data_IF_532853840900
#
_entry.id   IF_532853840900
#
_cell.length_a   1.000
_cell.length_b   1.000
_cell.length_c   1.000
_cell.angle_alpha   90.00
_cell.angle_beta   90.00
_cell.angle_gamma   90.00
#
_symmetry.space_group_name_H-M   'P 1'
#
loop_
_entity.id
_entity.type
_entity.pdbx_description
1 polymer ?
#
# COMPACT_ATOMS: atom_id res chain seq x y z
N UNK A 1 -11.43 -47.31 23.93
CA UNK A 1 -10.97 -46.36 23.72
C UNK A 1 -11.53 -44.74 24.35
N UNK A 2 -11.21 -44.08 25.36
CA UNK A 2 -11.53 -42.93 25.84
C UNK A 2 -12.55 -42.08 25.22
N UNK A 3 -14.30 -41.69 25.84
CA UNK A 3 -14.59 -41.00 26.88
C UNK A 3 -14.31 -39.36 25.95
N UNK A 4 -15.86 -39.09 25.97
CA UNK A 4 -16.17 -37.43 26.55
C UNK A 4 -17.42 -37.45 26.55
N UNK A 5 -18.36 -36.79 28.12
CA UNK A 5 -19.39 -37.00 28.02
C UNK A 5 -19.51 -35.58 28.27
N UNK A 6 -20.95 -35.47 27.38
CA UNK A 6 -21.98 -33.92 28.13
C UNK A 6 -22.85 -34.03 28.27
N UNK A 7 -23.41 -34.45 29.84
CA UNK A 7 -24.51 -34.93 30.28
C UNK A 7 -24.92 -33.32 30.62
N UNK A 8 -25.72 -33.15 29.64
CA UNK A 8 -26.75 -31.81 29.70
C UNK A 8 -27.85 -32.88 30.41
N UNK A 9 -28.15 -32.91 31.82
CA UNK A 9 -29.38 -33.10 32.41
C UNK A 9 -30.87 -32.32 31.42
N UNK A 10 -31.40 -33.27 30.62
CA UNK A 10 -32.36 -32.78 29.82
C UNK A 10 -33.62 -33.48 30.95
N UNK A 11 -34.12 -33.20 31.76
CA UNK A 11 -35.52 -33.96 32.09
C UNK A 11 -36.69 -33.88 31.00
N UNK A 12 -36.69 -34.79 30.06
CA UNK A 12 -38.06 -34.85 29.08
C UNK A 12 -39.03 -34.66 30.43
N UNK A 13 -39.91 -33.35 30.32
CA UNK A 13 -41.04 -33.10 30.85
C UNK A 13 -41.82 -33.10 29.59
N UNK A 14 -43.14 -33.91 29.78
CA UNK A 14 -43.98 -33.94 28.65
C UNK A 14 -45.04 -32.76 28.52
N UNK A 15 -44.42 -31.75 28.03
CA UNK A 15 -44.96 -30.48 27.94
C UNK A 15 -45.04 -30.09 26.65
N UNK A 16 -46.14 -29.73 25.88
CA UNK A 16 -46.58 -29.12 24.70
C UNK A 16 -45.82 -27.47 24.32
N UNK A 17 -44.73 -27.49 24.49
CA UNK A 17 -43.77 -26.37 24.43
C UNK A 17 -44.73 -25.18 23.56
N UNK A 18 -45.76 -24.91 24.62
CA UNK A 18 -46.49 -23.74 23.75
C UNK A 18 -45.69 -22.19 24.14
N UNK A 19 -45.50 -21.40 23.08
CA UNK A 19 -44.44 -20.50 23.26
C UNK A 19 -45.48 -19.15 24.36
N UNK A 20 -45.06 -18.55 25.35
CA UNK A 20 -45.44 -17.88 25.91
C UNK A 20 -45.90 -16.50 25.21
N UNK A 21 -47.11 -16.39 24.86
CA UNK A 21 -47.37 -15.68 23.51
C UNK A 21 -47.09 -13.72 24.43
N UNK A 22 -47.33 -13.77 25.84
CA UNK A 22 -47.00 -12.64 26.85
C UNK A 22 -45.65 -12.15 26.50
N UNK A 23 -44.90 -13.14 26.13
CA UNK A 23 -43.27 -12.60 26.07
C UNK A 23 -42.38 -12.69 24.70
N UNK A 24 -43.59 -12.87 23.96
CA UNK A 24 -42.80 -13.12 22.25
C UNK A 24 -42.67 -11.38 22.00
N UNK A 25 -43.73 -10.72 22.42
CA UNK A 25 -43.53 -9.69 21.81
C UNK A 25 -41.91 -8.81 22.57
N UNK A 26 -41.23 -8.69 23.47
CA UNK A 26 -40.44 -8.57 24.34
C UNK A 26 -39.37 -8.89 23.90
N UNK A 27 -39.29 -10.54 23.11
CA UNK A 27 -38.19 -11.33 22.83
C UNK A 27 -37.79 -10.57 21.25
N UNK A 28 -38.90 -10.91 20.44
CA UNK A 28 -38.64 -9.92 19.31
C UNK A 28 -37.96 -8.79 19.13
N UNK A 29 -38.19 -7.98 20.22
CA UNK A 29 -38.09 -6.50 20.20
C UNK A 29 -36.73 -6.68 20.51
N UNK A 30 -35.93 -7.29 21.68
CA UNK A 30 -34.63 -7.60 22.48
C UNK A 30 -33.97 -7.88 21.03
N UNK A 31 -34.50 -9.06 20.09
CA UNK A 31 -33.20 -9.58 19.29
C UNK A 31 -33.47 -8.45 18.17
N UNK A 32 -34.28 -7.84 18.09
CA UNK A 32 -34.61 -6.73 16.68
C UNK A 32 -33.33 -5.19 17.17
N UNK A 33 -33.35 -5.42 18.29
CA UNK A 33 -32.65 -4.49 19.13
C UNK A 33 -31.04 -4.64 18.78
N UNK A 34 -30.86 -6.13 19.36
CA UNK A 34 -29.44 -6.43 19.25
C UNK A 34 -29.18 -6.78 17.88
N UNK A 35 -29.84 -7.02 16.79
CA UNK A 35 -29.40 -7.25 15.54
C UNK A 35 -29.10 -5.37 14.84
N UNK A 36 -29.89 -4.49 15.40
CA UNK A 36 -29.73 -3.72 14.71
C UNK A 36 -28.53 -2.58 15.86
N UNK A 37 -28.55 -3.14 16.77
CA UNK A 37 -26.45 -2.60 17.47
C UNK A 37 -25.14 -3.40 17.15
N UNK A 38 -25.84 -4.50 16.45
CA UNK A 38 -24.80 -5.61 16.35
C UNK A 38 -24.62 -5.01 14.60
N UNK A 39 -25.51 -4.73 13.74
CA UNK A 39 -25.41 -3.99 12.31
C UNK A 39 -24.26 -2.73 12.61
N UNK A 40 -24.90 -1.93 13.60
CA UNK A 40 -23.86 -0.51 13.73
C UNK A 40 -22.61 -0.82 13.90
N UNK A 41 -22.31 -1.59 15.16
CA UNK A 41 -21.25 -2.13 15.32
C UNK A 41 -20.32 -2.34 14.92
N UNK A 42 -20.72 -3.72 13.60
CA UNK A 42 -20.33 -4.03 12.90
C UNK A 42 -20.00 -3.30 11.41
N UNK A 43 -20.60 -1.98 11.34
CA UNK A 43 -20.34 -0.97 9.92
C UNK A 43 -19.05 -0.07 10.47
N UNK A 44 -19.12 0.23 11.81
CA UNK A 44 -18.12 0.96 12.62
C UNK A 44 -16.72 0.13 12.61
N UNK A 45 -16.90 -1.13 12.94
CA UNK A 45 -15.96 -2.07 13.23
C UNK A 45 -15.02 -2.28 11.32
N UNK A 46 -15.76 -2.78 10.93
CA UNK A 46 -15.86 -2.52 8.87
C UNK A 46 -15.13 -1.00 8.60
N UNK A 47 -15.73 -0.08 8.62
CA UNK A 47 -15.43 1.69 8.11
C UNK A 47 -14.06 1.25 8.84
N UNK A 48 -13.42 1.02 10.40
CA UNK A 48 -12.23 1.34 10.74
C UNK A 48 -11.28 0.32 10.61
N UNK A 49 -11.58 -0.83 9.89
CA UNK A 49 -10.72 -1.89 9.55
C UNK A 49 -10.17 -1.36 7.73
N UNK A 50 -11.39 -0.49 7.04
CA UNK A 50 -10.94 0.16 5.41
C UNK A 50 -10.32 1.38 5.58
N UNK A 51 -10.06 1.88 7.15
CA UNK A 51 -9.84 2.87 7.21
C UNK A 51 -8.08 2.48 7.78
N UNK A 52 -7.43 1.54 8.31
CA UNK A 52 -6.47 1.01 8.53
C UNK A 52 -5.86 0.32 7.44
N UNK A 53 -6.45 -0.43 7.01
CA UNK A 53 -6.04 -0.99 5.34
C UNK A 53 -5.14 0.21 4.38
N UNK A 54 -6.07 1.29 4.13
CA UNK A 54 -6.00 2.29 3.63
C UNK A 54 -4.29 3.42 3.93
N UNK A 55 -4.87 3.49 5.43
CA UNK A 55 -3.18 4.41 6.13
C UNK A 55 -1.83 3.15 5.83
N UNK A 56 -2.55 1.36 6.09
CA UNK A 56 -0.80 0.92 6.10
C UNK A 56 -0.31 0.82 4.69
N UNK A 57 -1.51 0.96 3.54
CA UNK A 57 -1.38 0.82 1.77
C UNK A 57 -0.25 1.79 1.97
N UNK A 58 -0.96 3.20 2.30
CA UNK A 58 -0.22 4.76 1.87
C UNK A 58 1.25 4.50 2.31
N UNK A 59 1.48 4.48 3.60
CA UNK A 59 2.38 3.95 4.44
C UNK A 59 3.54 3.33 3.60
N UNK A 60 3.04 2.04 3.03
CA UNK A 60 3.63 0.86 3.29
C UNK A 60 4.63 1.36 1.26
N UNK A 61 3.58 2.14 0.86
CA UNK A 61 3.98 2.79 -0.98
C UNK A 61 5.07 3.75 -0.22
N UNK A 62 4.70 4.76 0.24
CA UNK A 62 5.64 5.98 0.55
C UNK A 62 6.89 5.52 1.36
N UNK A 63 7.32 4.14 2.51
CA UNK A 63 8.35 4.21 2.79
C UNK A 63 9.22 3.23 1.69
N UNK A 64 8.34 2.37 0.45
CA UNK A 64 9.31 1.79 -0.38
C UNK A 64 9.66 3.04 -1.75
N UNK A 65 8.76 4.05 -1.94
CA UNK A 65 9.29 5.14 -2.44
C UNK A 65 10.96 5.44 -1.95
N UNK A 66 10.36 6.41 -0.54
CA UNK A 66 11.86 7.21 0.24
C UNK A 66 12.97 5.84 -0.37
N UNK A 67 12.67 4.64 0.51
CA UNK A 67 14.07 3.90 0.09
C UNK A 67 15.02 3.21 -0.87
N UNK A 68 13.89 3.31 -1.95
CA UNK A 68 14.35 2.46 -3.19
C UNK A 68 14.85 4.01 -4.37
N UNK A 69 13.82 4.95 -3.99
CA UNK A 69 14.64 6.07 -4.75
C UNK A 69 15.87 6.99 -4.24
N UNK A 70 15.99 7.00 -2.79
CA UNK A 70 17.22 7.14 -1.98
C UNK A 70 18.38 6.39 -2.72
N UNK A 71 18.04 5.09 -3.06
CA UNK A 71 19.21 4.16 -3.46
C UNK A 71 19.46 4.62 -5.22
N UNK A 72 18.76 4.27 -5.28
CA UNK A 72 18.59 4.64 -6.95
C UNK A 72 19.01 6.27 -7.68
N UNK A 73 19.04 7.42 -6.63
CA UNK A 73 19.57 8.69 -6.61
C UNK A 73 21.40 8.61 -6.32
N UNK A 74 21.66 7.74 -5.40
CA UNK A 74 22.58 7.78 -4.79
C UNK A 74 24.02 6.93 -5.65
N UNK A 75 22.75 5.86 -6.40
CA UNK A 75 23.94 5.21 -7.91
C UNK A 75 23.85 6.11 -9.12
N UNK A 76 23.07 7.38 -9.70
CA UNK A 76 23.05 7.95 -10.51
C UNK A 76 23.82 9.08 -9.81
N UNK A 77 24.41 9.76 -8.63
CA UNK A 77 24.55 10.66 -8.32
C UNK A 77 26.70 10.19 -8.38
N UNK A 78 26.63 8.71 -8.74
CA UNK A 78 28.18 8.25 -8.69
C UNK A 78 28.56 8.28 -10.03
N UNK A 79 27.24 7.57 -10.93
CA UNK A 79 27.60 7.90 -12.24
C UNK A 79 27.81 9.83 -13.24
N UNK A 80 27.18 10.15 -12.81
CA UNK A 80 27.06 11.65 -13.05
C UNK A 80 28.68 12.02 -12.40
N UNK A 81 29.18 11.80 -11.01
CA UNK A 81 30.93 12.06 -10.36
C UNK A 81 31.43 11.54 -11.45
N UNK A 82 31.89 10.39 -12.15
CA UNK A 82 32.35 9.83 -12.82
C UNK A 82 32.65 10.44 -14.45
N UNK A 83 31.25 10.55 -14.74
CA UNK A 83 31.30 11.52 -15.65
C UNK A 83 32.01 13.23 -16.04
N UNK A 84 31.72 13.42 -14.50
CA UNK A 84 31.66 15.10 -14.51
C UNK A 84 33.69 15.12 -14.26
N UNK A 85 34.23 13.79 -13.64
CA UNK A 85 36.08 13.88 -13.61
C UNK A 85 36.46 13.47 -14.67
N UNK A 86 35.80 13.37 -15.91
CA UNK A 86 36.30 12.93 -17.25
C UNK A 86 36.90 10.82 -16.84
N UNK A 87 36.14 10.62 -15.62
CA UNK A 87 36.22 9.17 -15.38
C UNK A 87 35.67 8.31 -16.57
N UNK A 88 36.05 6.74 -16.47
CA UNK A 88 35.19 5.70 -17.37
C UNK A 88 34.05 5.60 -16.50
N UNK A 89 32.97 5.69 -17.10
CA UNK A 89 31.29 5.72 -16.10
C UNK A 89 31.30 4.56 -16.65
N UNK A 90 31.67 3.21 -17.34
CA UNK A 90 30.89 2.01 -17.33
C UNK A 90 30.92 1.23 -15.67
N UNK A 91 31.66 1.27 -14.94
CA UNK A 91 31.78 0.96 -13.49
C UNK A 91 30.14 1.23 -12.86
N UNK A 92 30.21 2.70 -13.63
CA UNK A 92 28.54 2.87 -13.06
C UNK A 92 27.91 3.25 -13.63
N UNK A 93 27.65 2.59 -14.77
CA UNK A 93 26.06 2.95 -15.23
C UNK A 93 25.25 1.50 -15.18
N UNK A 94 26.37 0.30 -14.86
CA UNK A 94 25.07 -0.78 -14.86
C UNK A 94 24.33 -0.57 -13.61
N UNK A 95 24.77 -0.35 -12.32
CA UNK A 95 24.47 -0.22 -11.05
C UNK A 95 23.35 1.02 -11.25
N UNK A 96 23.66 1.38 -11.64
CA UNK A 96 22.54 3.09 -11.94
C UNK A 96 21.34 2.48 -12.55
N UNK A 97 21.29 1.81 -13.72
CA UNK A 97 20.23 1.51 -14.54
C UNK A 97 19.91 0.51 -13.57
N UNK A 98 20.17 -0.32 -12.95
CA UNK A 98 19.88 -1.33 -12.37
C UNK A 98 18.57 -0.90 -11.10
N UNK A 99 19.40 0.06 -10.14
CA UNK A 99 18.84 0.62 -8.98
C UNK A 99 17.71 1.47 -9.72
N UNK A 100 17.70 2.10 -10.33
CA UNK A 100 16.80 2.81 -11.20
C UNK A 100 15.43 1.72 -11.66
N UNK A 101 15.41 0.68 -11.99
CA UNK A 101 14.44 -0.35 -12.47
C UNK A 101 14.25 -1.10 -11.61
N UNK A 102 14.74 -0.79 -10.31
CA UNK A 102 14.45 -1.72 -8.96
C UNK A 102 13.44 -0.73 -8.50
N UNK A 103 14.02 0.67 -8.50
CA UNK A 103 13.04 1.28 -7.59
C UNK A 103 11.69 1.35 -8.64
N UNK A 104 11.50 1.79 -9.51
CA UNK A 104 10.52 2.05 -10.68
C UNK A 104 9.47 1.08 -10.30
N UNK A 105 10.27 -0.77 -10.76
CA UNK A 105 9.39 -1.97 -10.19
C UNK A 105 8.70 -2.81 -8.81
N UNK A 106 9.61 -1.77 -7.98
CA UNK A 106 8.97 -1.93 -6.35
C UNK A 106 8.17 -0.69 -6.19
N UNK A 107 8.04 0.87 -6.35
CA UNK A 107 7.10 1.61 -6.23
C UNK A 107 5.85 0.86 -7.24
N UNK A 108 5.94 0.83 -8.23
CA UNK A 108 4.44 -0.36 -9.06
C UNK A 108 4.41 -1.19 -8.16
N UNK A 109 4.96 -2.11 -7.92
CA UNK A 109 4.36 -3.17 -7.10
C UNK A 109 4.19 -2.92 -5.99
N UNK A 110 4.29 -1.91 -5.34
CA UNK A 110 3.47 -1.20 -3.97
C UNK A 110 2.28 -0.64 -3.95
N UNK A 111 1.91 -0.69 -5.52
CA UNK A 111 0.34 0.33 -5.91
C UNK A 111 -0.41 -0.74 -5.44
N UNK A 112 -1.80 -0.36 -5.38
CA UNK A 112 -2.74 -0.90 -4.53
C UNK A 112 -4.04 -0.04 -4.98
N UNK A 113 -5.65 -0.44 -4.47
CA UNK A 113 -6.81 -0.38 -4.75
C UNK A 113 -7.07 1.12 -3.64
N UNK A 114 -6.36 0.30 -2.66
CA UNK A 114 -6.86 1.17 -1.12
C UNK A 114 -6.14 2.74 -1.39
N UNK A 115 -5.40 2.81 -2.43
CA UNK A 115 -4.58 4.45 -2.66
C UNK A 115 -5.63 5.21 -3.16
N UNK A 116 -5.55 6.67 -2.82
CA UNK A 116 -6.31 7.39 -3.85
C UNK A 116 -5.50 7.37 -6.04
N UNK A 117 -6.51 7.65 -6.67
CA UNK A 117 -6.21 7.57 -8.20
C UNK A 117 -4.86 8.84 -8.10
N UNK A 118 -4.87 9.81 -7.59
CA UNK A 118 -3.67 10.89 -7.96
C UNK A 118 -2.86 10.02 -6.78
N UNK A 119 -2.49 9.45 -5.79
CA UNK A 119 -1.12 8.73 -5.35
C UNK A 119 -0.92 8.24 -6.51
N UNK A 120 -1.65 6.82 -6.89
CA UNK A 120 -1.45 6.16 -7.87
C UNK A 120 -0.42 6.33 -9.06
N UNK A 121 -1.41 7.97 -9.72
CA UNK A 121 -0.36 8.71 -10.82
C UNK A 121 0.71 9.26 -10.42
N UNK A 122 0.49 9.70 -9.13
CA UNK A 122 2.38 10.43 -8.20
C UNK A 122 3.25 9.44 -8.73
N UNK A 123 3.17 8.23 -8.39
CA UNK A 123 3.82 7.31 -8.26
C UNK A 123 4.38 6.71 -9.20
N UNK A 124 3.15 6.18 -10.33
CA UNK A 124 3.33 5.97 -11.78
C UNK A 124 4.40 6.88 -12.36
N UNK A 125 4.14 8.06 -12.29
CA UNK A 125 4.77 9.15 -13.26
C UNK A 125 6.55 9.14 -12.39
N UNK A 126 6.64 9.28 -11.12
CA UNK A 126 7.74 8.95 -10.95
C UNK A 126 8.37 7.33 -11.41
N UNK A 127 8.20 5.92 -11.48
CA UNK A 127 8.10 5.25 -12.03
C UNK A 127 8.59 5.31 -13.31
N UNK A 128 7.69 5.79 -14.67
CA UNK A 128 8.10 6.25 -15.71
C UNK A 128 9.76 7.09 -16.08
N UNK A 129 9.58 8.16 -15.03
CA UNK A 129 10.57 9.16 -15.05
C UNK A 129 12.28 8.12 -14.65
N UNK A 130 11.48 7.49 -13.37
CA UNK A 130 13.36 6.41 -13.14
C UNK A 130 13.50 5.66 -14.55
N UNK A 131 12.32 4.77 -15.39
CA UNK A 131 12.77 4.29 -16.27
C UNK A 131 13.63 5.35 -17.14
N UNK A 132 13.26 6.36 -17.48
CA UNK A 132 13.31 6.92 -18.81
C UNK A 132 15.37 7.54 -18.29
N UNK A 133 15.22 7.78 -17.27
CA UNK A 133 16.40 8.17 -17.30
C UNK A 133 17.44 7.01 -17.20
N UNK A 134 17.14 5.58 -16.59
CA UNK A 134 18.08 4.24 -17.26
C UNK A 134 18.36 3.86 -18.25
N UNK A 135 17.18 4.24 -18.99
CA UNK A 135 16.98 4.44 -20.58
C UNK A 135 17.78 5.72 -21.06
N UNK A 136 18.30 6.37 -20.98
CA UNK A 136 19.34 7.89 -21.48
C UNK A 136 20.67 7.46 -20.64
N UNK A 137 21.16 6.52 -20.06
CA UNK A 137 22.50 6.17 -19.14
C UNK A 137 22.54 5.13 -20.50
N UNK A 138 21.63 3.93 -20.37
CA UNK A 138 22.19 2.68 -20.92
C UNK A 138 21.78 3.07 -22.70
N UNK A 139 21.78 4.06 -23.02
CA UNK A 139 21.59 4.94 -24.39
C UNK A 139 22.97 5.71 -24.72
N UNK A 140 23.34 6.05 -23.82
CA UNK A 140 24.13 7.36 -23.69
C UNK A 140 23.67 8.53 -24.54
N UNK A 141 22.27 8.74 -23.85
CA UNK A 141 21.70 10.11 -24.20
C UNK A 141 22.37 11.39 -24.48
N UNK A 142 22.58 12.50 -25.06
CA UNK A 142 23.30 13.46 -24.54
C UNK A 142 22.69 13.94 -23.57
N UNK A 143 24.04 15.23 -23.11
CA UNK A 143 24.18 15.61 -21.76
C UNK A 143 22.67 16.10 -21.39
N UNK A 144 22.27 17.39 -22.31
CA UNK A 144 21.58 17.84 -22.13
C UNK A 144 19.73 17.26 -22.39
N UNK A 145 19.59 16.15 -22.89
CA UNK A 145 18.70 14.90 -22.85
C UNK A 145 18.58 14.24 -21.56
N UNK A 146 19.64 13.86 -21.00
CA UNK A 146 19.99 13.34 -19.33
C UNK A 146 19.56 13.85 -18.68
N UNK A 147 20.51 15.37 -18.24
CA UNK A 147 19.98 16.57 -17.10
C UNK A 147 18.26 16.92 -17.23
N UNK A 148 17.18 17.04 -18.51
CA UNK A 148 15.85 16.99 -18.33
C UNK A 148 15.31 15.89 -18.01
N UNK A 149 16.17 14.74 -17.73
CA UNK A 149 14.95 12.91 -17.83
C UNK A 149 15.68 13.04 -16.03
N UNK A 150 16.92 13.90 -15.89
CA UNK A 150 17.25 13.78 -13.98
C UNK A 150 16.15 15.34 -13.55
N UNK A 151 15.70 16.08 -14.13
CA UNK A 151 14.62 17.03 -13.69
C UNK A 151 13.75 16.16 -13.21
N UNK A 152 12.86 15.81 -14.55
CA UNK A 152 11.63 15.06 -14.37
C UNK A 152 11.78 14.12 -13.50
N UNK A 153 12.33 13.04 -13.15
CA UNK A 153 12.58 12.48 -11.45
C UNK A 153 12.86 12.84 -10.63
N UNK A 154 13.17 13.98 -10.67
CA UNK A 154 13.44 14.81 -8.96
C UNK A 154 11.91 15.77 -9.04
N UNK A 155 11.57 16.00 -9.78
CA UNK A 155 10.24 16.80 -9.69
C UNK A 155 9.09 15.48 -9.41
N UNK A 156 9.01 14.81 -10.30
CA UNK A 156 7.84 13.52 -9.79
C UNK A 156 8.22 12.55 -8.34
N UNK A 157 9.29 12.77 -7.93
CA UNK A 157 9.96 12.39 -7.13
C UNK A 157 9.35 13.07 -5.53
N UNK A 158 9.87 14.46 -6.03
CA UNK A 158 9.27 15.67 -5.16
C UNK A 158 7.56 15.83 -4.74
N UNK A 159 7.13 15.58 -6.09
CA UNK A 159 5.79 15.64 -5.93
C UNK A 159 5.03 14.20 -5.05
N UNK A 160 5.40 13.27 -5.62
CA UNK A 160 5.26 11.98 -4.85
C UNK A 160 5.46 11.78 -3.30
N UNK A 161 6.51 12.19 -2.51
CA UNK A 161 6.97 12.51 -1.26
C UNK A 161 6.06 13.63 -0.65
N UNK A 162 5.64 14.85 -1.38
CA UNK A 162 4.99 15.36 -0.91
C UNK A 162 3.73 14.90 0.26
N UNK A 163 3.39 13.85 -1.25
CA UNK A 163 1.82 13.56 -1.40
C UNK A 163 1.67 13.10 0.04
N UNK A 164 3.19 11.73 0.30
CA UNK A 164 3.64 11.10 1.04
C UNK A 164 3.44 11.72 2.52
N UNK A 165 4.05 12.70 2.35
CA UNK A 165 3.57 13.68 3.89
C UNK A 165 2.66 14.29 4.22
N UNK A 166 1.86 14.26 3.28
CA UNK A 166 0.58 14.79 3.47
C UNK A 166 -0.89 13.78 3.74
N UNK A 167 -0.24 12.28 4.30
CA UNK A 167 -1.29 11.35 4.09
C UNK A 167 -0.59 10.98 5.92
N UNK A 168 0.50 11.91 6.57
CA UNK A 168 0.65 11.41 7.83
C UNK A 168 -0.26 12.63 8.85
#
# INVERSE_FOLDING_TARGET
MLLMAILGCTSVTEGTATPDTKVAPAYRSSVSVSLSASSATSSIRESQRQQSLTTKAIRSSCETLATTSKDAIDKVNAFVSAFNAGRSTGPAEGPAIEALNNSASSVTGSLSDALSREMRDALNAYADAALAVANAIGTHAPTGEFNRRVDQLNDTKTKALKMCMASY
#
